data_IF_409651448307
#
_entry.id   IF_409651448307
#
_cell.length_a   1.000
_cell.length_b   1.000
_cell.length_c   1.000
_cell.angle_alpha   90.00
_cell.angle_beta   90.00
_cell.angle_gamma   90.00
#
_symmetry.space_group_name_H-M   'P 1'
#
loop_
_entity.id
_entity.type
_entity.pdbx_description
1 polymer ?
#
# COMPACT_ATOMS: atom_id res chain seq x y z
N UNK A 1 -12.53 7.55 -7.60
CA UNK A 1 -10.88 7.70 -8.58
C UNK A 1 -9.78 7.00 -7.21
N UNK A 2 -9.05 6.64 -8.43
CA UNK A 2 -7.72 6.10 -7.50
C UNK A 2 -6.90 7.42 -7.63
N UNK A 3 -5.80 7.69 -7.05
CA UNK A 3 -4.76 7.94 -6.96
C UNK A 3 -3.44 7.94 -6.25
N UNK A 4 -2.04 8.51 -6.54
CA UNK A 4 -1.28 8.61 -5.48
C UNK A 4 -1.16 9.32 -4.21
N UNK A 5 -0.34 8.46 -3.12
CA UNK A 5 -0.51 8.88 -2.06
C UNK A 5 0.89 9.07 -1.05
N UNK A 6 1.10 9.54 -0.41
CA UNK A 6 2.11 9.29 0.75
C UNK A 6 1.88 8.08 1.35
N UNK A 7 2.66 7.12 2.41
CA UNK A 7 2.60 6.45 3.66
C UNK A 7 2.66 7.18 4.33
N UNK A 8 1.82 7.72 5.65
CA UNK A 8 1.77 7.96 6.74
C UNK A 8 2.99 6.97 7.88
N UNK A 9 3.28 5.83 7.43
CA UNK A 9 3.84 4.75 8.20
C UNK A 9 5.60 4.42 7.76
N UNK A 10 5.37 5.03 6.75
CA UNK A 10 6.97 4.49 6.15
C UNK A 10 7.30 5.29 5.30
N UNK A 11 6.35 6.27 4.61
CA UNK A 11 6.69 7.85 3.97
C UNK A 11 7.10 7.28 2.57
N UNK A 12 7.19 5.98 2.10
CA UNK A 12 7.09 5.80 0.88
C UNK A 12 5.53 6.26 -0.12
N UNK A 13 5.91 5.82 -1.71
CA UNK A 13 4.84 6.19 -2.48
C UNK A 13 3.54 4.84 -2.30
N UNK A 14 2.25 5.17 -2.38
CA UNK A 14 1.13 4.30 -2.13
C UNK A 14 0.02 4.71 -2.77
N UNK A 15 -1.03 4.36 -2.51
CA UNK A 15 -2.11 5.14 -3.55
C UNK A 15 -3.14 5.00 -2.39
N UNK A 16 -4.63 5.78 -3.02
CA UNK A 16 -5.71 5.41 -2.49
C UNK A 16 -6.76 5.69 -2.96
N UNK A 17 -8.14 4.82 -2.88
CA UNK A 17 -8.84 4.43 -3.66
C UNK A 17 -9.67 2.63 -3.77
N UNK A 18 -10.28 2.73 -4.88
CA UNK A 18 -11.21 1.13 -4.74
C UNK A 18 -9.98 0.09 -4.90
N UNK A 19 -8.52 0.65 -5.57
CA UNK A 19 -7.76 -0.76 -5.62
C UNK A 19 -7.62 -1.69 -6.86
N UNK A 20 -8.43 -1.13 -7.47
CA UNK A 20 -8.27 -2.02 -9.00
C UNK A 20 -7.66 -0.78 -9.91
N UNK A 21 -7.39 0.19 -10.11
CA UNK A 21 -6.68 1.08 -10.58
C UNK A 21 -5.05 1.36 -9.88
N UNK A 22 -4.55 0.42 -9.11
CA UNK A 22 -2.94 0.60 -8.47
C UNK A 22 -2.00 0.56 -9.69
N UNK A 23 -2.06 -0.28 -10.49
CA UNK A 23 -0.74 -0.45 -11.65
C UNK A 23 -0.89 0.79 -12.17
N UNK A 24 -2.22 1.67 -12.50
CA UNK A 24 -2.14 2.85 -13.29
C UNK A 24 -1.54 4.34 -12.26
N UNK A 25 -1.49 3.83 -10.90
CA UNK A 25 -1.54 4.84 -10.13
C UNK A 25 0.30 4.80 -9.63
N UNK A 26 0.83 3.33 -9.60
CA UNK A 26 2.22 3.16 -9.42
C UNK A 26 2.79 2.77 -10.44
N UNK A 27 2.46 2.79 -11.92
CA UNK A 27 2.98 2.73 -13.27
C UNK A 27 4.19 3.17 -13.05
N UNK A 28 4.05 5.14 -12.99
CA UNK A 28 5.57 5.90 -13.01
C UNK A 28 6.32 5.90 -11.93
N UNK A 29 5.98 5.23 -10.79
CA UNK A 29 7.00 5.23 -9.85
C UNK A 29 7.62 3.78 -10.03
N UNK A 30 8.91 3.84 -9.47
CA UNK A 30 9.80 2.87 -9.35
C UNK A 30 9.44 1.96 -8.20
N UNK A 31 9.35 0.66 -8.06
CA UNK A 31 8.84 -0.80 -7.07
C UNK A 31 9.80 -0.23 -5.76
N UNK A 32 11.02 0.50 -6.03
CA UNK A 32 11.88 0.82 -4.68
C UNK A 32 11.42 2.24 -3.72
N UNK A 33 10.56 2.98 -4.35
CA UNK A 33 9.29 4.01 -3.73
C UNK A 33 8.64 3.63 -3.26
N UNK A 34 8.06 2.14 -3.94
CA UNK A 34 6.44 1.70 -3.47
C UNK A 34 6.84 1.44 -1.94
N UNK A 35 5.45 1.21 -1.14
CA UNK A 35 4.97 1.37 0.56
C UNK A 35 5.33 -0.30 0.16
N UNK A 36 6.47 -0.38 1.31
CA UNK A 36 6.53 -1.63 1.91
C UNK A 36 5.68 -2.11 3.20
N UNK A 37 5.00 -1.64 3.56
CA UNK A 37 3.70 -1.85 4.58
C UNK A 37 2.93 -2.95 4.10
N UNK A 38 2.12 -3.82 5.10
CA UNK A 38 1.65 -5.29 5.38
C UNK A 38 -0.03 -5.06 5.23
N UNK A 39 -0.86 -5.63 5.13
CA UNK A 39 -0.56 -6.52 4.23
C UNK A 39 -0.81 -6.27 2.41
N UNK A 40 0.13 -6.80 1.74
CA UNK A 40 0.50 -6.19 0.15
C UNK A 40 -1.72 -6.63 -0.43
N UNK A 41 -1.90 -6.08 -1.13
CA UNK A 41 -3.24 -6.79 -2.19
C UNK A 41 -2.80 -6.92 -3.07
N UNK A 42 -3.19 -8.06 -3.93
CA UNK A 42 -2.85 -8.68 -4.92
C UNK A 42 -4.17 -8.67 -5.67
N UNK A 43 -3.74 -7.62 -7.15
CA UNK A 43 -4.72 -6.98 -8.16
C UNK A 43 -4.01 -7.53 -9.79
N UNK A 44 -4.81 -7.73 -10.13
CA UNK A 44 -4.16 -8.94 -11.64
C UNK A 44 -2.87 -9.54 -11.16
N UNK A 45 -2.67 -10.63 -10.10
CA UNK A 45 -2.10 -11.75 -9.94
C UNK A 45 -0.75 -10.70 -9.84
N UNK A 46 -0.57 -9.50 -9.53
CA UNK A 46 0.46 -8.89 -9.07
C UNK A 46 0.03 -8.15 -7.42
N UNK A 47 1.06 -8.23 -6.83
CA UNK A 47 1.36 -7.74 -5.51
C UNK A 47 1.41 -6.17 -5.36
N UNK A 48 0.78 -5.39 -4.62
CA UNK A 48 0.85 -3.81 -4.21
C UNK A 48 0.90 -3.77 -3.05
N UNK A 49 1.71 -2.37 -2.77
CA UNK A 49 1.06 -2.03 -1.19
C UNK A 49 -0.30 -1.59 -0.91
N UNK A 50 -0.23 -1.73 0.30
CA UNK A 50 -1.45 -1.42 0.85
C UNK A 50 -1.95 0.12 0.86
N UNK A 51 -3.29 0.39 0.63
CA UNK A 51 -3.55 1.69 0.36
C UNK A 51 -3.46 2.79 1.79
N UNK A 52 -3.43 3.54 1.19
CA UNK A 52 -2.85 4.58 2.94
C UNK A 52 -4.18 4.59 3.93
N UNK A 53 -2.74 4.46 4.94
CA UNK A 53 -4.29 4.19 6.74
C UNK A 53 -4.54 2.45 6.32
N UNK A 54 -3.80 1.47 5.71
CA UNK A 54 -4.41 0.60 5.60
C UNK A 54 -3.51 -0.40 5.79
N UNK A 55 -1.73 0.02 5.58
CA UNK A 55 -0.80 -0.78 6.09
C UNK A 55 -0.25 -0.18 7.55
N UNK A 56 0.49 -1.22 8.14
CA UNK A 56 1.69 -1.23 9.07
C UNK A 56 2.62 -1.85 8.59
N UNK A 57 4.03 -1.33 9.38
CA UNK A 57 4.97 -2.30 8.78
C UNK A 57 5.86 -3.36 9.13
N UNK A 58 6.43 -4.68 7.99
CA UNK A 58 5.89 -5.71 8.58
C UNK A 58 7.81 -6.03 9.43
N UNK A 59 6.85 -6.64 10.41
CA UNK A 59 7.98 -7.04 11.34
C UNK A 59 7.02 -6.03 12.90
N UNK A 60 6.47 -4.92 12.44
CA UNK A 60 5.20 -4.44 13.95
C UNK A 60 4.62 -5.38 14.12
N UNK A 61 4.33 -6.16 14.62
CA UNK A 61 3.29 -7.19 15.37
C UNK A 61 1.72 -6.32 15.26
N UNK A 62 0.80 -7.22 14.45
CA UNK A 62 -0.79 -6.31 14.17
C UNK A 62 -0.98 -5.89 15.56
N UNK A 63 -1.30 -4.91 16.17
CA UNK A 63 -2.68 -4.42 17.41
C UNK A 63 -3.05 -5.50 17.37
N UNK A 64 -2.67 -6.54 18.29
CA UNK A 64 -3.71 -7.55 19.12
C UNK A 64 -5.22 -6.34 19.11
N UNK A 65 -6.10 -6.68 18.26
CA UNK A 65 -7.68 -5.77 18.36
C UNK A 65 -7.90 -7.30 19.61
N UNK A 66 -7.76 -6.69 20.99
CA UNK A 66 -8.86 -7.48 21.99
C UNK A 66 -10.10 -7.10 22.02
N UNK A 67 -10.36 -8.55 21.88
CA UNK A 67 -12.19 -8.70 22.19
C UNK A 67 -12.62 -7.91 23.32
#
# INVERSE_FOLDING_TARGET
>A
MCRPATCEVCAQKTWRGCGLHVPSVLDSVPKDEWCTCVPKKTVNDQEYPPMVGKGHKEGEEPPKQGE
#
